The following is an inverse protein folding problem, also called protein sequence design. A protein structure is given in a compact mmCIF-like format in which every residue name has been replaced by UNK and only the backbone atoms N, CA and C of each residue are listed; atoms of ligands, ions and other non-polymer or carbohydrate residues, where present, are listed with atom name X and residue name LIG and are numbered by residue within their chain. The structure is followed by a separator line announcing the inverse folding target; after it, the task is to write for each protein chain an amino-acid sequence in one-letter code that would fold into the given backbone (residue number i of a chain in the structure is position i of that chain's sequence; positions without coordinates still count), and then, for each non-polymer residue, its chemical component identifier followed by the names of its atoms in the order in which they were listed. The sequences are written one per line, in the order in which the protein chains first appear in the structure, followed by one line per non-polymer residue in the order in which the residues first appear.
data_IF_197927002678
#
_entry.id   IF_197927002678
#
_cell.length_a   1.000
_cell.length_b   1.000
_cell.length_c   1.000
_cell.angle_alpha   90.00
_cell.angle_beta   90.00
_cell.angle_gamma   90.00
#
_symmetry.space_group_name_H-M   'P 1'
#
loop_
_entity.id
_entity.type
_entity.pdbx_description
1 polymer ?
#
# COMPACT_ATOMS: atom_id res chain seq x y z
N UNK A 1 -38.35 -12.80 32.61
CA UNK A 1 -37.72 -11.46 32.63
C UNK A 1 -36.01 -11.92 32.17
N UNK A 2 -35.13 -12.93 32.88
CA UNK A 2 -33.70 -13.52 32.60
C UNK A 2 -34.12 -13.48 30.73
N UNK A 3 -34.42 -14.18 30.13
CA UNK A 3 -34.02 -14.30 28.74
C UNK A 3 -34.66 -13.15 27.81
N UNK A 4 -34.96 -12.22 28.52
CA UNK A 4 -34.96 -11.29 27.24
C UNK A 4 -33.76 -10.22 27.85
N UNK A 5 -33.45 -10.11 29.10
CA UNK A 5 -31.93 -9.01 29.19
C UNK A 5 -30.88 -10.20 28.55
N UNK A 6 -30.88 -11.21 28.80
CA UNK A 6 -29.78 -12.14 28.11
C UNK A 6 -29.70 -11.66 26.34
N UNK A 7 -31.02 -11.84 25.78
CA UNK A 7 -31.30 -11.41 23.88
C UNK A 7 -30.89 -9.76 23.82
N UNK A 8 -30.89 -8.91 24.83
CA UNK A 8 -30.51 -7.48 24.73
C UNK A 8 -28.96 -7.25 24.85
N UNK A 9 -28.25 -8.09 25.52
CA UNK A 9 -27.11 -8.12 26.03
C UNK A 9 -26.33 -9.01 24.53
N UNK A 10 -26.88 -9.86 24.45
CA UNK A 10 -26.09 -10.53 23.24
C UNK A 10 -26.44 -10.02 21.84
N UNK A 11 -27.58 -8.89 21.51
CA UNK A 11 -27.70 -8.13 20.48
C UNK A 11 -26.60 -7.06 20.33
N UNK A 12 -26.98 -6.25 21.43
CA UNK A 12 -25.96 -4.99 22.54
C UNK A 12 -24.05 -5.45 21.74
N UNK A 13 -23.84 -6.61 22.43
CA UNK A 13 -22.63 -7.13 22.05
C UNK A 13 -22.43 -7.24 20.74
N UNK A 14 -23.18 -7.86 19.83
CA UNK A 14 -22.92 -8.16 18.21
C UNK A 14 -22.84 -6.59 17.81
N UNK A 15 -24.23 -5.79 18.22
CA UNK A 15 -23.51 -4.23 17.51
C UNK A 15 -22.48 -3.38 17.67
N UNK A 16 -21.85 -4.09 18.98
CA UNK A 16 -20.94 -2.90 19.30
C UNK A 16 -19.43 -3.92 18.74
N UNK A 17 -19.52 -4.74 18.56
CA UNK A 17 -18.16 -5.69 18.03
C UNK A 17 -18.27 -5.13 16.23
N UNK A 18 -19.69 -5.42 15.43
CA UNK A 18 -19.70 -4.90 14.52
C UNK A 18 -19.32 -3.55 13.87
N UNK A 19 -19.44 -2.61 14.80
CA UNK A 19 -19.24 -1.04 15.15
C UNK A 19 -17.20 -1.21 15.15
N UNK A 20 -16.78 -1.96 16.19
CA UNK A 20 -15.60 -1.50 16.00
C UNK A 20 -14.75 -2.53 14.99
N UNK A 21 -15.80 -3.15 14.22
CA UNK A 21 -15.05 -4.04 13.18
C UNK A 21 -14.72 -2.70 11.81
N UNK A 22 -16.24 -2.03 11.59
CA UNK A 22 -16.48 -0.89 10.86
C UNK A 22 -15.27 -0.01 10.98
N UNK A 23 -14.81 0.85 12.11
CA UNK A 23 -14.15 1.75 12.40
C UNK A 23 -12.50 1.19 11.88
N UNK A 24 -11.77 0.11 12.55
CA UNK A 24 -11.19 -0.67 12.28
C UNK A 24 -10.20 -0.69 10.65
N UNK A 25 -11.74 -1.46 9.91
CA UNK A 25 -11.49 -1.22 8.73
C UNK A 25 -11.72 0.10 7.58
N UNK A 26 -12.53 0.93 8.42
CA UNK A 26 -12.21 2.38 7.97
C UNK A 26 -10.59 3.58 8.12
N UNK A 27 -10.34 2.90 9.09
CA UNK A 27 -8.84 2.82 9.83
C UNK A 27 -7.44 2.67 8.84
N UNK A 28 -7.98 1.39 8.42
CA UNK A 28 -6.69 0.50 7.72
C UNK A 28 -7.04 1.16 6.00
N UNK A 29 -8.42 1.60 5.57
CA UNK A 29 -8.51 2.12 4.08
C UNK A 29 -7.82 3.50 4.09
N UNK A 30 -8.19 4.31 4.98
CA UNK A 30 -7.66 5.53 4.65
C UNK A 30 -6.19 5.41 5.31
N UNK A 31 -5.60 4.75 5.78
CA UNK A 31 -4.00 4.61 6.12
C UNK A 31 -3.10 3.92 4.79
N UNK A 32 -4.25 3.22 4.50
CA UNK A 32 -3.42 2.86 3.10
C UNK A 32 -3.64 3.97 1.85
N UNK A 33 -5.16 4.72 1.12
CA UNK A 33 -4.70 5.33 0.96
C UNK A 33 -4.10 6.73 1.21
N UNK A 34 -3.62 7.37 2.40
CA UNK A 34 -2.92 8.49 2.44
C UNK A 34 -1.47 7.74 2.52
N UNK A 35 -1.34 6.49 2.26
CA UNK A 35 0.38 5.80 2.49
C UNK A 35 0.35 5.91 0.89
N UNK A 36 -0.55 5.74 -0.29
CA UNK A 36 -0.39 5.27 -1.61
C UNK A 36 -0.35 6.80 -2.33
N UNK A 37 -0.56 7.52 -1.82
CA UNK A 37 -1.24 8.81 -2.28
C UNK A 37 0.67 9.80 -1.92
N UNK A 38 0.52 9.36 -0.83
CA UNK A 38 2.06 10.41 -0.23
C UNK A 38 3.30 9.35 -1.45
N UNK A 39 2.94 8.19 -1.40
CA UNK A 39 3.95 7.65 -1.98
C UNK A 39 4.39 7.51 -3.58
N UNK A 40 2.96 7.85 -4.21
CA UNK A 40 3.02 8.21 -5.26
C UNK A 40 3.36 9.64 -5.71
N UNK A 41 3.41 10.51 -4.62
CA UNK A 41 3.51 11.94 -4.72
C UNK A 41 4.81 12.18 -4.71
N UNK A 42 5.61 11.61 -3.76
CA UNK A 42 7.05 11.23 -3.48
C UNK A 42 8.00 10.78 -4.35
N UNK A 43 7.54 9.48 -5.36
CA UNK A 43 7.84 9.00 -6.37
C UNK A 43 7.93 9.89 -7.66
N UNK A 44 6.85 10.81 -7.65
CA UNK A 44 6.65 11.18 -9.36
C UNK A 44 7.55 12.54 -9.19
N UNK A 45 8.02 12.66 -10.64
CA UNK A 45 8.93 13.62 -11.36
C UNK A 45 8.21 14.78 -11.23
N UNK A 46 7.81 15.18 -10.02
CA UNK A 46 7.15 16.48 -9.82
C UNK A 46 8.31 18.12 -9.29
N UNK A 47 8.16 18.71 -9.81
CA UNK A 47 9.06 19.97 -9.55
C UNK A 47 8.07 21.28 -9.13
N UNK A 48 7.73 20.94 -8.15
CA UNK A 48 6.75 21.74 -7.13
C UNK A 48 6.60 21.79 -5.79
N UNK A 49 7.04 23.06 -4.89
CA UNK A 49 7.25 23.40 -3.65
C UNK A 49 6.03 22.50 -2.69
N UNK A 50 5.11 22.93 -3.85
CA UNK A 50 3.60 22.59 -3.02
C UNK A 50 3.14 21.04 -3.02
N UNK A 51 3.99 20.32 -3.68
CA UNK A 51 3.75 18.67 -3.56
C UNK A 51 4.66 18.10 -2.70
N UNK A 52 6.05 19.08 -1.93
CA UNK A 52 7.05 18.89 -0.73
C UNK A 52 6.24 19.09 0.36
N UNK A 53 5.28 20.27 0.18
CA UNK A 53 4.32 20.65 1.85
C UNK A 53 3.63 19.38 1.44
N UNK A 54 2.77 18.72 0.82
CA UNK A 54 1.67 18.43 0.88
C UNK A 54 2.07 16.64 1.34
N UNK A 55 3.05 16.52 0.71
CA UNK A 55 4.02 14.90 1.46
C UNK A 55 4.34 15.49 2.83
N UNK A 56 4.87 16.41 3.27
CA UNK A 56 5.04 16.96 4.46
C UNK A 56 3.79 16.81 5.67
N UNK A 57 2.96 16.96 5.15
CA UNK A 57 1.78 16.81 6.03
C UNK A 57 1.01 15.61 5.91
N UNK A 58 1.16 14.80 4.68
CA UNK A 58 0.63 13.31 4.77
C UNK A 58 1.37 12.43 5.74
N UNK A 59 2.72 13.02 5.88
CA UNK A 59 3.76 12.32 6.84
C UNK A 59 3.08 12.30 8.23
N UNK A 60 2.80 13.65 8.69
CA UNK A 60 2.85 14.37 10.13
C UNK A 60 1.47 13.29 9.90
N UNK A 61 0.34 13.10 9.38
CA UNK A 61 -0.93 12.48 9.58
C UNK A 61 -0.80 10.82 9.53
N UNK A 62 0.38 10.28 8.93
CA UNK A 62 0.66 9.34 9.01
C UNK A 62 1.40 8.64 10.07
N UNK A 63 1.66 9.45 10.57
CA UNK A 63 2.72 9.80 11.95
C UNK A 63 1.24 8.88 13.44
N UNK A 64 0.30 9.99 12.95
CA UNK A 64 -1.13 9.50 13.87
C UNK A 64 -1.48 7.84 14.18
N UNK A 65 -1.52 7.78 12.53
CA UNK A 65 -2.12 6.31 12.53
C UNK A 65 -0.62 5.14 13.15
N UNK A 66 0.47 5.36 12.94
CA UNK A 66 1.58 5.17 13.43
C UNK A 66 1.67 4.61 14.88
N UNK A 67 1.13 5.92 15.64
CA UNK A 67 0.59 5.96 17.12
C UNK A 67 -0.33 4.85 17.22
N UNK A 68 -1.44 5.40 16.66
CA UNK A 68 -2.66 4.01 16.90
C UNK A 68 -2.37 2.85 16.69
N UNK A 69 -1.54 2.45 15.62
CA UNK A 69 -1.27 0.49 15.44
C UNK A 69 -0.11 0.87 16.97
N UNK A 70 0.89 1.39 17.12
CA UNK A 70 1.52 1.06 18.51
C UNK A 70 0.54 0.93 19.82
N UNK A 71 -0.51 1.84 19.71
CA UNK A 71 -1.23 1.34 21.11
C UNK A 71 -1.84 0.14 20.85
N UNK A 72 -2.96 -0.32 19.72
CA UNK A 72 -3.55 -1.18 19.76
C UNK A 72 -2.15 -2.63 19.54
N UNK A 73 -1.07 -2.67 19.66
CA UNK A 73 -0.01 -3.90 19.58
C UNK A 73 -0.09 -4.39 20.32
N UNK A 74 0.39 -5.67 20.49
CA UNK A 74 1.21 -6.34 21.29
C UNK A 74 2.52 -6.43 22.25
N UNK A 75 2.59 -6.27 22.84
CA UNK A 75 4.07 -6.25 23.68
C UNK A 75 5.42 -6.74 22.82
N UNK A 76 4.83 -8.00 21.89
CA UNK A 76 5.81 -8.66 21.02
C UNK A 76 6.02 -7.22 19.73
N UNK A 77 4.68 -7.16 19.30
CA UNK A 77 5.01 -6.24 18.18
C UNK A 77 5.38 -4.48 18.38
N UNK A 78 4.96 -4.26 19.70
CA UNK A 78 5.77 -2.79 20.07
C UNK A 78 7.19 -3.15 20.30
N UNK A 79 7.80 -4.29 20.76
CA UNK A 79 8.98 -4.60 20.58
C UNK A 79 9.60 -4.06 18.82
N UNK A 80 9.14 -5.26 18.54
CA UNK A 80 9.84 -4.75 16.80
C UNK A 80 9.85 -3.47 16.33
N UNK A 81 7.97 -3.12 16.38
CA UNK A 81 8.08 -1.87 15.72
C UNK A 81 8.90 -0.80 16.60
N UNK A 82 8.57 -0.57 17.73
CA UNK A 82 9.83 0.29 18.51
C UNK A 82 11.35 0.43 18.14
N UNK A 83 12.00 -1.09 18.22
CA UNK A 83 13.06 -1.14 17.38
C UNK A 83 13.13 -0.36 15.56
N UNK A 84 12.22 -0.57 14.95
CA UNK A 84 12.14 0.10 13.86
C UNK A 84 12.51 1.24 13.99
N UNK A 85 11.44 2.08 14.51
CA UNK A 85 11.68 3.30 14.82
C UNK A 85 12.73 3.91 14.99
N UNK A 86 13.57 3.08 16.65
CA UNK A 86 14.98 3.84 16.84
C UNK A 86 15.84 3.38 15.77
N UNK A 87 15.80 2.77 15.04
CA UNK A 87 16.96 2.34 13.95
C UNK A 87 16.87 4.42 12.85
N UNK A 88 15.19 3.94 12.63
CA UNK A 88 15.16 5.25 11.92
C UNK A 88 14.90 6.42 12.34
N UNK A 89 15.42 6.57 13.56
CA UNK A 89 15.91 7.69 14.40
C UNK A 89 17.82 8.15 14.38
N UNK A 90 17.73 6.71 14.67
CA UNK A 90 19.60 6.81 14.30
C UNK A 90 20.10 6.83 12.46
N UNK A 91 19.30 6.42 11.94
CA UNK A 91 19.45 6.99 10.37
C UNK A 91 18.91 8.45 10.41
N UNK A 92 18.67 9.11 11.02
CA UNK A 92 17.95 10.50 10.60
C UNK A 92 19.23 11.14 10.79
N UNK A 93 20.02 10.64 12.57
CA UNK A 93 21.01 11.16 13.43
C UNK A 93 22.44 11.11 12.48
N UNK A 94 22.52 10.01 12.00
CA UNK A 94 24.02 10.17 11.60
C UNK A 94 23.37 10.56 9.62
N UNK A 95 22.34 11.45 9.44
CA UNK A 95 22.19 12.60 8.16
C UNK A 95 21.97 11.18 6.65
N UNK A 96 21.64 10.37 7.17
CA UNK A 96 21.37 9.19 6.02
C UNK A 96 20.22 9.40 5.03
N UNK A 97 19.17 10.47 5.49
CA UNK A 97 18.07 10.73 4.94
C UNK A 97 16.54 9.73 5.93
N UNK A 98 15.77 10.11 5.20
CA UNK A 98 14.57 9.55 5.35
C UNK A 98 14.12 7.73 5.18
N UNK A 99 15.20 6.76 4.31
CA UNK A 99 14.92 5.74 3.68
C UNK A 99 14.04 4.71 4.91
N UNK A 100 14.52 5.08 5.89
CA UNK A 100 14.27 3.70 6.92
C UNK A 100 12.54 4.41 7.36
N UNK A 101 12.27 5.19 6.99
CA UNK A 101 10.68 5.69 6.97
C UNK A 101 9.33 4.84 6.78
N UNK A 102 10.16 4.60 5.91
CA UNK A 102 9.23 3.29 4.87
C UNK A 102 9.16 2.26 5.81
N UNK A 103 9.80 2.08 6.64
CA UNK A 103 9.95 0.38 7.41
C UNK A 103 8.90 0.69 8.54
N UNK A 104 9.06 2.23 8.88
CA UNK A 104 8.27 2.39 10.08
C UNK A 104 6.63 2.44 9.86
N UNK A 105 6.18 3.06 8.20
CA UNK A 105 4.55 2.60 8.19
C UNK A 105 4.57 1.19 7.63
N UNK A 106 5.13 0.21 6.95
CA UNK A 106 5.09 -1.06 6.62
C UNK A 106 5.07 -1.57 8.05
N UNK A 107 5.71 -1.61 9.21
CA UNK A 107 5.18 -2.08 10.68
C UNK A 107 4.09 -1.84 11.06
N UNK A 108 3.46 -0.62 10.80
CA UNK A 108 2.00 -0.18 11.41
C UNK A 108 1.06 -1.25 10.40
N UNK A 109 1.72 -0.81 9.14
CA UNK A 109 0.87 -1.44 8.36
C UNK A 109 0.40 -3.34 8.70
N UNK A 110 1.35 -3.68 8.83
CA UNK A 110 1.22 -5.31 9.07
C UNK A 110 0.75 -5.76 10.67
N UNK A 111 0.71 -4.70 11.54
CA UNK A 111 0.51 -4.54 12.61
C UNK A 111 -1.24 -4.30 12.44
N UNK A 112 -1.86 -3.13 11.54
CA UNK A 112 -3.05 -3.27 11.68
C UNK A 112 -4.04 -4.42 10.68
N UNK A 113 -3.04 -5.08 10.03
CA UNK A 113 -3.43 -6.03 8.83
C UNK A 113 -3.77 -7.57 9.72
N UNK A 114 -2.78 -7.71 10.88
CA UNK A 114 -3.15 -8.95 11.72
C UNK A 114 -4.45 -8.48 12.32
N UNK A 115 -4.99 -7.33 12.83
CA UNK A 115 -6.44 -7.34 13.33
C UNK A 115 -7.78 -7.40 12.43
N UNK A 116 -7.58 -7.62 10.86
CA UNK A 116 -8.56 -7.96 10.29
C UNK A 116 -8.37 -9.16 9.23
N UNK A 117 -9.57 -9.46 8.40
CA UNK A 117 -9.01 -10.72 8.15
C UNK A 117 -8.60 -10.57 6.72
N UNK A 118 -7.56 -11.95 6.45
CA UNK A 118 -6.36 -11.42 5.08
C UNK A 118 -6.91 -10.91 4.00
N UNK A 119 -8.38 -11.28 3.24
CA UNK A 119 -8.98 -11.04 2.04
C UNK A 119 -9.56 -9.83 2.44
N UNK A 120 -10.52 -9.47 3.84
CA UNK A 120 -10.49 -7.96 3.59
C UNK A 120 -9.39 -7.64 3.53
N UNK A 121 -8.35 -7.37 4.33
CA UNK A 121 -7.15 -6.52 4.36
C UNK A 121 -6.92 -6.29 2.41
N UNK A 122 -6.45 -7.16 1.59
CA UNK A 122 -6.24 -7.40 0.21
C UNK A 122 -7.13 -6.84 -0.37
N UNK A 123 -8.64 -6.92 -0.20
CA UNK A 123 -9.98 -5.75 -0.54
C UNK A 123 -9.49 -4.47 -0.81
N UNK A 124 -9.35 -4.11 0.70
CA UNK A 124 -8.85 -2.93 1.21
C UNK A 124 -7.65 -2.33 0.34
N UNK A 125 -6.43 -3.08 0.43
CA UNK A 125 -5.20 -2.89 -0.51
C UNK A 125 -5.50 -2.39 -2.04
N UNK A 126 -6.33 -3.64 -2.50
CA UNK A 126 -6.33 -3.27 -4.02
C UNK A 126 -7.26 -1.70 -4.21
N UNK A 127 -8.44 -1.20 -4.02
CA UNK A 127 -9.59 -0.47 -3.55
C UNK A 127 -8.33 1.15 -3.28
N UNK A 128 -7.75 1.00 -2.20
CA UNK A 128 -6.89 2.15 -1.73
C UNK A 128 -5.99 2.49 -2.67
N UNK A 129 -5.43 1.07 -3.69
CA UNK A 129 -4.22 1.08 -4.90
C UNK A 129 -4.85 2.03 -5.87
N UNK A 130 -5.67 1.57 -6.42
CA UNK A 130 -7.10 2.11 -7.23
C UNK A 130 -7.09 3.63 -7.25
N UNK A 131 -7.99 3.47 -6.53
CA UNK A 131 -8.34 5.37 -5.81
C UNK A 131 -7.46 6.20 -5.54
N UNK A 132 -5.72 5.30 -5.05
CA UNK A 132 -4.81 6.55 -5.14
C UNK A 132 -4.43 6.65 -6.52
N UNK A 133 -4.31 5.35 -7.47
CA UNK A 133 -3.75 5.98 -8.80
C UNK A 133 -4.44 6.82 -9.53
N UNK A 134 -6.27 6.56 -9.55
CA UNK A 134 -6.84 7.23 -10.08
C UNK A 134 -7.04 8.91 -9.18
N UNK A 135 -6.61 9.20 -7.88
CA UNK A 135 -6.88 10.35 -7.64
C UNK A 135 -5.18 11.40 -7.85
N UNK A 136 -4.44 10.35 -8.09
CA UNK A 136 -2.57 11.43 -8.71
C UNK A 136 -2.91 11.00 -9.97
N UNK A 137 -3.87 10.33 -11.21
CA UNK A 137 -4.16 11.25 -12.52
C UNK A 137 -3.93 12.60 -12.77
N UNK A 138 -4.79 13.29 -11.94
CA UNK A 138 -4.54 14.92 -11.90
C UNK A 138 -3.02 15.09 -11.69
N UNK A 139 -2.63 15.22 -10.50
CA UNK A 139 -1.07 16.02 -10.47
C UNK A 139 -0.04 15.33 -11.70
N UNK A 140 -0.61 14.12 -11.87
CA UNK A 140 0.80 13.54 -13.12
C UNK A 140 -0.11 14.12 -14.41
N UNK A 141 -0.44 14.51 -14.41
CA UNK A 141 -1.57 15.20 -15.89
C UNK A 141 -0.51 16.65 -15.72
N UNK A 142 -0.47 17.07 -14.94
CA UNK A 142 -0.09 18.87 -14.87
C UNK A 142 1.04 18.85 -14.35
N UNK A 143 1.67 18.32 -13.50
CA UNK A 143 2.65 18.70 -13.24
C UNK A 143 4.27 17.74 -13.45
N UNK A 144 3.85 16.56 -14.55
CA UNK A 144 5.25 15.79 -14.62
C UNK A 144 5.38 16.15 -16.01
N UNK A 145 6.78 15.93 -15.67
CA UNK A 145 8.01 16.78 -17.11
C UNK A 145 8.08 15.53 -18.46
N UNK A 146 7.69 14.33 -17.78
CA UNK A 146 7.16 13.18 -18.66
C UNK A 146 6.73 11.88 -18.33
N UNK A 147 6.31 10.94 -19.79
CA UNK A 147 5.78 9.71 -18.72
C UNK A 147 6.68 8.84 -19.60
N UNK A 148 7.97 8.61 -20.07
CA UNK A 148 8.75 8.16 -20.66
C UNK A 148 10.00 8.57 -20.08
N UNK A 149 11.07 7.38 -19.89
CA UNK A 149 12.43 7.54 -19.22
C UNK A 149 13.36 7.01 -20.94
N UNK A 150 13.96 7.68 -21.11
CA UNK A 150 14.81 6.95 -22.07
C UNK A 150 16.59 6.56 -21.26
N UNK A 151 16.51 5.00 -20.77
CA UNK A 151 17.40 4.43 -20.80
C UNK A 151 18.42 4.42 -21.81
N UNK A 152 19.61 4.85 -21.48
CA UNK A 152 20.37 4.68 -22.80
C UNK A 152 20.69 3.18 -22.81
N UNK A 153 20.48 2.35 -22.15
CA UNK A 153 21.12 0.65 -21.99
C UNK A 153 19.58 0.10 -22.68
N UNK A 154 18.69 0.47 -22.89
CA UNK A 154 17.34 -0.47 -22.96
C UNK A 154 16.23 0.15 -23.70
N UNK A 155 16.59 1.55 -24.11
CA UNK A 155 15.36 2.47 -24.55
C UNK A 155 14.54 2.98 -23.64
N UNK A 156 13.96 3.62 -24.61
CA UNK A 156 12.29 4.02 -23.67
C UNK A 156 11.37 3.06 -22.50
N UNK A 157 11.33 3.45 -22.14
CA UNK A 157 10.81 2.78 -20.54
C UNK A 157 9.47 3.89 -20.05
N UNK A 158 8.19 2.95 -19.89
CA UNK A 158 7.24 4.10 -19.25
C UNK A 158 7.34 3.96 -17.70
N UNK A 159 7.36 4.78 -17.61
CA UNK A 159 7.31 5.64 -15.96
C UNK A 159 6.19 6.12 -15.83
N UNK A 160 5.06 6.40 -16.63
CA UNK A 160 3.95 6.92 -16.24
C UNK A 160 4.27 8.66 -15.30
N UNK A 161 5.37 9.22 -15.80
CA UNK A 161 5.95 10.14 -14.32
C UNK A 161 6.40 9.96 -13.21
N UNK A 162 6.80 8.73 -13.24
CA UNK A 162 7.38 8.55 -11.69
C UNK A 162 8.78 8.48 -12.32
N UNK A 163 9.86 9.26 -11.16
CA UNK A 163 11.47 9.88 -11.18
C UNK A 163 12.13 8.52 -11.37
N UNK A 164 11.59 7.29 -10.89
CA UNK A 164 12.69 5.81 -10.34
C UNK A 164 11.89 5.11 -11.82
N UNK A 165 12.18 4.91 -12.45
CA UNK A 165 11.78 4.17 -13.81
C UNK A 165 10.84 2.93 -13.28
N UNK A 166 11.72 2.08 -12.10
CA UNK A 166 11.31 0.76 -11.60
C UNK A 166 10.13 0.88 -10.55
N UNK A 167 9.51 2.31 -10.27
CA UNK A 167 8.51 2.52 -9.25
C UNK A 167 7.25 1.76 -9.67
N UNK A 168 7.18 2.49 -11.19
CA UNK A 168 5.88 1.94 -11.75
C UNK A 168 5.17 0.04 -11.71
N UNK A 169 6.79 -0.12 -11.65
CA UNK A 169 6.84 -1.77 -11.78
C UNK A 169 6.86 -2.35 -10.36
N UNK A 170 7.02 -1.83 -9.35
CA UNK A 170 7.24 -2.22 -8.40
C UNK A 170 5.70 -2.30 -7.30
N UNK A 171 4.87 -1.14 -8.20
CA UNK A 171 3.55 -1.19 -7.44
C UNK A 171 2.44 -2.11 -8.43
N UNK A 172 2.79 -1.87 -10.23
CA UNK A 172 2.26 -2.98 -10.49
C UNK A 172 2.18 -4.59 -10.09
N UNK A 173 3.54 -4.74 -9.59
CA UNK A 173 3.57 -5.79 -8.87
C UNK A 173 2.65 -6.07 -7.65
N UNK A 174 2.89 -4.78 -6.83
CA UNK A 174 2.17 -5.73 -5.16
C UNK A 174 0.62 -5.41 -5.70
N UNK A 175 0.14 -4.29 -7.02
CA UNK A 175 -1.19 -4.81 -7.33
C UNK A 175 -1.37 -6.32 -8.24
N UNK A 176 -0.43 -7.01 -8.82
CA UNK A 176 -0.80 -8.15 -9.08
C UNK A 176 -0.69 -9.47 -7.93
N UNK A 177 0.02 -9.09 -7.58
CA UNK A 177 0.31 -10.29 -6.53
C UNK A 177 -1.38 -10.13 -5.16
N UNK A 178 -1.46 -8.88 -5.06
CA UNK A 178 -2.73 -9.01 -4.24
C UNK A 178 -4.26 -8.82 -5.15
N UNK A 179 -4.02 -8.84 -6.54
CA UNK A 179 -5.02 -8.99 -7.15
C UNK A 179 -5.36 -11.14 -7.51
N UNK A 180 -4.44 -11.58 -7.92
CA UNK A 180 -3.69 -12.76 -7.51
C UNK A 180 -4.39 -13.28 -6.31
N UNK A 181 -3.90 -13.28 -5.06
CA UNK A 181 -4.67 -13.16 -3.90
C UNK A 181 -6.35 -13.43 -3.94
N UNK A 182 -7.13 -12.05 -4.00
CA UNK A 182 -8.07 -11.74 -4.09
C UNK A 182 -9.16 -13.06 -5.15
N UNK A 183 -8.74 -13.20 -5.66
CA UNK A 183 -8.52 -14.58 -7.40
C UNK A 183 -8.88 -15.63 -6.34
N UNK A 184 -7.26 -16.21 -5.93
CA UNK A 184 -8.08 -17.24 -4.92
C UNK A 184 -8.76 -17.37 -3.88
N UNK A 185 -8.68 -16.62 -3.32
CA UNK A 185 -10.09 -16.21 -2.30
C UNK A 185 -11.37 -16.12 -2.59
N UNK A 186 -12.03 -16.14 -3.94
CA UNK A 186 -12.63 -15.91 -4.34
C UNK A 186 -13.43 -17.34 -4.41
N UNK A 187 -15.30 -17.32 -4.67
CA UNK A 187 -15.88 -18.31 -4.72
C UNK A 187 -16.50 -18.69 -5.70
N UNK A 188 -15.33 -19.11 -6.89
CA UNK A 188 -15.21 -19.13 -8.27
C UNK A 188 -14.47 -20.42 -8.46
N UNK A 189 -15.47 -22.09 -9.55
CA UNK A 189 -14.29 -22.56 -9.59
C UNK A 189 -13.00 -22.70 -10.11
N UNK A 190 -12.38 -23.62 -10.33
CA UNK A 190 -11.14 -23.73 -11.04
C UNK A 190 -11.11 -23.07 -11.60
N UNK A 191 -11.77 -23.48 -12.82
CA UNK A 191 -11.49 -22.54 -14.38
C UNK A 191 -12.12 -21.63 -14.58
N UNK A 192 -12.85 -20.99 -13.66
CA UNK A 192 -13.19 -19.32 -13.65
C UNK A 192 -11.86 -18.62 -12.91
N UNK A 193 -10.98 -19.36 -12.14
CA UNK A 193 -9.72 -18.67 -11.44
C UNK A 193 -8.80 -18.45 -12.29
N UNK A 194 -8.53 -20.13 -13.26
CA UNK A 194 -7.52 -19.70 -14.13
C UNK A 194 -7.46 -18.55 -15.19
N UNK A 195 -8.89 -18.63 -15.83
CA UNK A 195 -9.24 -17.32 -16.68
C UNK A 195 -9.16 -15.66 -16.47
N UNK A 196 -9.62 -16.12 -14.99
CA UNK A 196 -9.25 -14.57 -14.23
C UNK A 196 -7.94 -14.18 -13.88
N UNK A 197 -7.00 -15.09 -13.71
CA UNK A 197 -5.69 -14.93 -13.71
C UNK A 197 -4.88 -14.54 -14.90
N UNK A 198 -5.22 -15.33 -15.60
CA UNK A 198 -4.72 -15.34 -17.16
C UNK A 198 -4.93 -13.71 -17.86
N UNK A 199 -6.75 -13.40 -17.41
CA UNK A 199 -7.19 -12.01 -17.67
C UNK A 199 -5.84 -10.69 -17.01
N UNK A 200 -5.84 -11.15 -15.60
CA UNK A 200 -4.82 -9.91 -14.81
C UNK A 200 -3.81 -10.21 -15.14
N UNK A 201 -2.76 -11.13 -15.35
CA UNK A 201 -1.59 -11.52 -16.05
C UNK A 201 -1.48 -10.94 -17.40
N UNK A 202 -2.17 -11.04 -18.12
CA UNK A 202 -2.08 -10.15 -19.65
C UNK A 202 -2.60 -8.59 -19.38
N UNK A 203 -3.08 -8.12 -19.00
CA UNK A 203 -3.27 -6.81 -18.94
C UNK A 203 -1.87 -6.00 -17.99
N UNK A 204 -1.45 -6.94 -16.33
CA UNK A 204 -0.14 -6.04 -16.03
C UNK A 204 1.27 -6.42 -16.37
N UNK A 205 1.42 -8.11 -17.20
CA UNK A 205 2.18 -8.17 -17.50
C UNK A 205 3.31 -7.66 -18.41
N UNK A 206 2.77 -6.75 -19.17
CA UNK A 206 2.97 -6.01 -20.41
C UNK A 206 3.48 -4.23 -20.00
N UNK A 207 3.04 -3.99 -18.70
CA UNK A 207 2.98 -2.80 -18.14
C UNK A 207 4.43 -2.90 -17.17
N UNK A 208 4.59 -4.27 -16.32
CA UNK A 208 5.61 -4.93 -15.59
C UNK A 208 6.69 -4.64 -16.78
N UNK A 209 6.95 -5.43 -17.96
CA UNK A 209 8.38 -5.38 -18.78
C UNK A 209 8.29 -4.19 -19.78
N UNK A 210 7.41 -3.58 -19.78
CA UNK A 210 7.60 -2.21 -20.67
C UNK A 210 8.50 -0.99 -19.11
N UNK A 211 7.93 -1.55 -17.90
CA UNK A 211 8.59 -0.14 -16.89
C UNK A 211 9.74 -0.72 -16.34
N UNK A 212 10.24 -2.19 -16.02
CA UNK A 212 11.00 -3.11 -15.50
C UNK A 212 12.46 -2.99 -16.04
N UNK A 213 13.33 -2.71 -15.39
CA UNK A 213 15.22 -2.61 -16.49
C UNK A 213 15.47 -4.33 -16.44
N UNK A 214 15.84 -4.75 -17.81
CA UNK A 214 16.19 -6.11 -18.53
C UNK A 214 16.96 -7.03 -17.83
N UNK A 215 17.76 -5.93 -16.09
CA UNK A 215 18.73 -7.07 -15.42
C UNK A 215 18.34 -8.40 -14.90
N UNK A 216 17.12 -8.15 -14.39
CA UNK A 216 16.61 -9.26 -13.64
C UNK A 216 16.31 -10.42 -14.03
N UNK A 217 15.89 -10.45 -15.91
CA UNK A 217 15.45 -11.66 -16.35
C UNK A 217 16.60 -12.52 -17.27
N UNK A 218 17.73 -12.04 -16.92
CA UNK A 218 18.75 -12.80 -17.10
C UNK A 218 19.37 -13.45 -16.14
N UNK A 219 18.96 -12.89 -14.67
CA UNK A 219 19.02 -13.74 -13.16
C UNK A 219 18.12 -14.87 -12.94
N UNK A 220 17.26 -15.09 -14.12
CA UNK A 220 16.44 -15.93 -13.44
C UNK A 220 16.69 -17.55 -15.14
N UNK A 221 17.56 -17.13 -15.74
CA UNK A 221 17.98 -18.17 -16.92
C UNK A 221 19.27 -18.22 -16.64
N UNK A 222 19.93 -17.82 -15.42
CA UNK A 222 21.07 -18.30 -14.77
C UNK A 222 21.05 -19.04 -13.65
#
# INVERSE_FOLDING_TARGET
MQRVASNFHMHANVGYNQSRDLVNQSIILTFLLIFFVKTFLTSGSFNSELINKTVMGLNALMLLYVGYAFFIATMAEKAVAGFLVLLFLVNIATGHGDYLFGAVFSSAVIILFRRIEMVRGAEMFAIAFVVAGLLMVIPYTFYTNGFVYLDERYGNRLTLGFDNPNTLAYYSFALFAMLLCLIDHAKLTRGMKNIASLAVSALIIPVLMYSYSRHLFYCWHC
#
